data_IF_772465016607
#
_entry.id   IF_772465016607
#
_cell.length_a   1.000
_cell.length_b   1.000
_cell.length_c   1.000
_cell.angle_alpha   90.00
_cell.angle_beta   90.00
_cell.angle_gamma   90.00
#
_symmetry.space_group_name_H-M   'P 1'
#
loop_
_entity.id
_entity.type
_entity.pdbx_description
1 polymer ?
#
# COMPACT_ATOMS: atom_id res chain seq x y z
N UNK A 1 -8.16 17.73 20.32
CA UNK A 1 -9.61 17.93 20.47
C UNK A 1 -10.11 16.88 21.65
N UNK A 2 -11.75 17.06 22.27
CA UNK A 2 -12.03 16.47 23.10
C UNK A 2 -13.11 15.03 22.42
N UNK A 3 -12.33 14.34 22.57
CA UNK A 3 -13.76 12.90 22.11
C UNK A 3 -14.83 12.87 23.47
N UNK A 4 -15.93 12.28 23.41
CA UNK A 4 -17.10 12.08 24.00
C UNK A 4 -16.16 11.06 24.91
N UNK A 5 -16.06 9.60 24.11
CA UNK A 5 -15.43 8.27 25.44
C UNK A 5 -14.85 8.45 26.19
N UNK A 6 -15.49 8.35 27.69
CA UNK A 6 -14.75 7.77 28.38
C UNK A 6 -13.07 6.92 28.32
N UNK A 7 -13.60 6.11 27.28
CA UNK A 7 -12.88 4.95 27.01
C UNK A 7 -11.73 5.95 25.47
N UNK A 8 -12.00 6.66 25.32
CA UNK A 8 -11.04 7.87 24.33
C UNK A 8 -10.77 9.35 25.44
N UNK A 9 -10.70 9.39 26.93
CA UNK A 9 -10.28 9.97 27.50
C UNK A 9 -9.38 9.77 28.68
N UNK A 10 -8.56 10.65 29.59
CA UNK A 10 -7.76 10.59 30.32
C UNK A 10 -7.30 9.85 30.94
N UNK A 11 -8.20 8.09 31.52
CA UNK A 11 -7.83 7.25 31.89
C UNK A 11 -6.85 6.39 31.13
N UNK A 12 -7.35 6.51 30.09
CA UNK A 12 -6.15 5.59 29.07
C UNK A 12 -5.02 6.00 29.00
N UNK A 13 -4.21 6.61 29.21
CA UNK A 13 -3.15 7.25 29.53
C UNK A 13 -2.23 6.10 30.89
N UNK A 14 -3.36 5.64 31.58
CA UNK A 14 -2.78 5.26 33.08
C UNK A 14 -2.39 3.53 32.67
N UNK A 15 -2.74 3.13 31.60
CA UNK A 15 -2.34 2.08 31.08
C UNK A 15 -1.21 1.71 29.84
N UNK A 16 -0.79 3.35 29.53
CA UNK A 16 0.59 3.39 29.04
C UNK A 16 1.32 3.33 29.63
N UNK A 17 3.09 2.80 29.48
CA UNK A 17 4.60 3.09 29.89
C UNK A 17 4.80 4.49 30.30
N UNK A 18 5.15 4.32 31.60
CA UNK A 18 5.33 5.99 31.99
C UNK A 18 6.37 6.19 30.89
N UNK A 19 7.12 5.62 30.47
CA UNK A 19 7.74 6.12 29.43
C UNK A 19 6.89 6.65 28.02
N UNK A 20 6.32 5.92 27.76
CA UNK A 20 5.38 6.35 26.51
C UNK A 20 4.00 7.51 26.94
N UNK A 21 3.64 7.52 27.70
CA UNK A 21 2.98 8.49 28.37
C UNK A 21 4.03 9.75 28.19
N UNK A 22 4.98 9.80 29.01
CA UNK A 22 5.95 11.04 28.51
C UNK A 22 5.89 11.39 27.05
N UNK A 23 6.11 10.37 26.05
CA UNK A 23 6.72 10.69 25.00
C UNK A 23 5.15 11.48 24.34
N UNK A 24 3.84 10.82 24.80
CA UNK A 24 2.96 11.20 24.31
C UNK A 24 2.51 12.35 24.61
N UNK A 25 2.75 13.29 25.67
CA UNK A 25 2.68 14.67 26.60
C UNK A 25 3.56 15.25 25.63
N UNK A 26 5.13 15.20 25.38
CA UNK A 26 5.98 15.77 24.67
C UNK A 26 5.95 15.36 22.98
N UNK A 27 5.16 15.56 22.29
CA UNK A 27 5.43 15.33 20.97
C UNK A 27 6.02 15.91 20.01
N UNK A 28 6.80 15.38 19.50
CA UNK A 28 7.81 15.83 18.22
C UNK A 28 7.32 17.25 18.22
N UNK A 29 7.78 18.05 17.63
CA UNK A 29 7.78 19.86 16.88
C UNK A 29 7.11 18.80 15.03
N UNK A 30 7.92 18.18 14.76
CA UNK A 30 7.39 17.53 13.28
C UNK A 30 6.85 16.77 12.93
N UNK A 31 5.59 16.99 11.61
CA UNK A 31 4.34 15.63 12.20
C UNK A 31 4.84 14.23 11.61
N UNK A 32 6.44 14.31 10.54
CA UNK A 32 6.10 13.34 10.28
C UNK A 32 6.98 12.17 11.51
N UNK A 33 7.74 12.41 12.06
CA UNK A 33 8.18 11.86 13.58
C UNK A 33 6.95 11.91 14.27
N UNK A 34 5.89 12.26 14.21
CA UNK A 34 4.35 12.15 15.28
C UNK A 34 3.84 10.81 15.21
N UNK A 35 3.76 10.98 13.44
CA UNK A 35 3.12 9.94 12.34
C UNK A 35 4.43 8.20 13.11
N UNK A 36 5.70 8.27 12.84
CA UNK A 36 6.49 7.43 13.77
C UNK A 36 6.79 7.01 14.78
N UNK A 37 5.81 7.77 15.92
CA UNK A 37 6.03 7.80 16.84
C UNK A 37 4.55 6.73 17.32
N UNK A 38 3.26 7.25 16.58
CA UNK A 38 2.17 6.73 16.46
C UNK A 38 2.27 5.28 16.17
N UNK A 39 2.93 4.98 15.09
CA UNK A 39 3.40 3.58 14.34
C UNK A 39 4.00 2.44 15.20
N UNK A 40 4.97 2.78 15.70
CA UNK A 40 6.04 2.73 17.19
C UNK A 40 5.17 2.47 17.52
N UNK A 41 3.93 2.89 18.42
CA UNK A 41 3.54 2.77 19.84
C UNK A 41 2.02 1.76 19.29
N UNK A 42 1.98 1.33 17.82
CA UNK A 42 0.57 0.89 17.51
C UNK A 42 1.67 -0.58 17.35
N UNK A 43 2.58 -0.92 17.25
CA UNK A 43 3.25 -1.99 17.09
C UNK A 43 3.29 -2.49 18.67
N UNK A 44 4.00 -2.12 19.36
CA UNK A 44 3.69 -2.25 21.02
C UNK A 44 2.88 -2.71 21.83
N UNK A 45 1.82 -1.79 21.20
CA UNK A 45 0.43 -1.76 22.08
C UNK A 45 -0.66 -3.33 20.94
N UNK A 46 -0.03 -4.16 20.48
CA UNK A 46 -0.80 -4.50 19.49
C UNK A 46 -1.71 -5.73 19.90
N UNK A 47 -1.46 -5.83 21.37
CA UNK A 47 -2.84 -6.78 21.78
C UNK A 47 -3.45 -6.27 23.04
N UNK A 48 -3.13 -4.16 23.35
CA UNK A 48 -4.42 -3.73 23.77
C UNK A 48 -5.04 -3.27 23.36
N UNK A 49 -6.50 -3.71 23.29
CA UNK A 49 -7.61 -3.31 22.72
C UNK A 49 -7.89 -1.53 23.49
N UNK A 50 -7.67 -1.37 24.70
CA UNK A 50 -7.72 -0.52 25.61
C UNK A 50 -7.23 0.82 24.94
N UNK A 51 -5.77 0.70 24.68
CA UNK A 51 -5.10 1.57 24.13
C UNK A 51 -5.13 1.83 22.69
N UNK A 52 -5.54 0.66 21.97
CA UNK A 52 -5.54 0.77 20.18
C UNK A 52 -5.98 1.62 19.77
N UNK A 53 -7.23 2.26 20.11
CA UNK A 53 -8.30 3.35 20.00
C UNK A 53 -7.45 5.06 19.66
N UNK A 54 -6.94 4.91 20.68
CA UNK A 54 -6.85 6.51 20.96
C UNK A 54 -5.31 6.49 20.39
N UNK A 55 -4.78 5.42 20.21
CA UNK A 55 -3.18 5.49 18.89
C UNK A 55 -3.57 5.49 17.43
N UNK A 56 -4.88 4.96 17.47
CA UNK A 56 -5.51 4.93 16.16
C UNK A 56 -6.18 6.27 15.54
N UNK A 57 -6.30 6.89 16.50
CA UNK A 57 -7.56 8.28 16.26
C UNK A 57 -6.30 9.36 16.18
N UNK A 58 -4.88 9.23 16.91
CA UNK A 58 -3.79 9.89 17.03
C UNK A 58 -3.44 9.95 16.01
N UNK A 59 -2.78 8.80 15.28
CA UNK A 59 -2.72 8.51 13.82
C UNK A 59 -2.98 9.24 12.61
N UNK A 60 -4.53 8.62 12.84
CA UNK A 60 -5.50 9.35 11.50
C UNK A 60 -5.49 10.88 11.86
N UNK A 61 -5.46 11.33 12.63
CA UNK A 61 -5.53 12.79 13.14
C UNK A 61 -4.01 13.61 12.85
N UNK A 62 -3.17 12.62 12.71
CA UNK A 62 -1.52 13.04 11.85
C UNK A 62 -1.82 13.15 10.46
N UNK A 63 -2.18 12.14 9.92
CA UNK A 63 -2.27 11.38 8.41
C UNK A 63 -3.47 12.56 8.10
N UNK A 64 -4.10 13.05 8.69
CA UNK A 64 -5.33 13.83 8.07
C UNK A 64 -4.57 15.09 8.13
N UNK A 65 -3.86 15.59 9.24
CA UNK A 65 -3.03 17.11 8.77
C UNK A 65 -1.77 17.13 7.83
N UNK A 66 -1.21 15.54 7.34
CA UNK A 66 -0.47 15.73 6.30
C UNK A 66 -1.30 15.72 5.03
N UNK A 67 -2.58 15.98 4.99
CA UNK A 67 -3.88 16.38 4.02
C UNK A 67 -3.95 14.86 3.18
N UNK A 68 -3.72 13.69 3.61
CA UNK A 68 -4.01 12.37 3.18
C UNK A 68 -5.31 11.97 4.03
N UNK A 69 -5.88 12.10 3.76
CA UNK A 69 -7.58 12.08 4.60
C UNK A 69 -8.18 11.17 4.03
N UNK A 70 -8.11 10.44 3.00
CA UNK A 70 -8.64 9.12 2.64
C UNK A 70 -7.98 7.89 3.38
N UNK A 71 -6.10 7.81 3.61
CA UNK A 71 -5.53 7.18 4.36
C UNK A 71 -6.14 7.28 5.79
N UNK A 72 -6.23 8.47 6.07
CA UNK A 72 -6.43 8.70 7.72
C UNK A 72 -8.05 8.33 8.23
N UNK A 73 -9.30 7.64 7.05
CA UNK A 73 -10.41 7.14 7.24
C UNK A 73 -10.11 6.19 7.80
N UNK A 74 -9.17 4.94 6.57
CA UNK A 74 -9.08 3.98 7.58
C UNK A 74 -9.06 3.75 8.14
N UNK A 75 -7.97 4.66 9.59
CA UNK A 75 -7.88 4.50 10.35
C UNK A 75 -8.48 4.82 11.87
N UNK A 76 -9.39 6.13 11.46
CA UNK A 76 -10.55 6.14 11.99
C UNK A 76 -11.73 5.14 11.87
N UNK A 77 -11.99 4.00 10.97
CA UNK A 77 -13.22 2.91 10.73
C UNK A 77 -12.33 2.25 11.87
N UNK A 78 -10.66 1.70 11.37
CA UNK A 78 -10.26 0.59 12.56
C UNK A 78 -10.82 0.86 13.99
N UNK A 79 -10.26 2.56 14.30
CA UNK A 79 -10.66 2.78 15.70
C UNK A 79 -12.04 2.55 16.13
N UNK A 80 -13.15 3.06 15.48
CA UNK A 80 -14.74 2.74 15.33
C UNK A 80 -15.25 1.54 15.34
N UNK A 81 -14.39 0.49 15.00
CA UNK A 81 -14.39 -1.12 14.72
C UNK A 81 -14.05 -1.55 16.42
N UNK A 82 -13.02 -1.44 16.64
CA UNK A 82 -12.23 -1.54 18.40
C UNK A 82 -13.54 -1.25 19.34
N UNK A 83 -13.21 0.30 19.52
CA UNK A 83 -14.27 1.19 20.16
C UNK A 83 -15.90 -0.11 20.38
N UNK A 84 -16.50 -0.02 18.84
CA UNK A 84 -17.99 -0.77 19.07
C UNK A 84 -17.74 -2.11 19.50
N UNK A 85 -16.43 -2.86 19.02
CA UNK A 85 -16.38 -4.44 19.61
C UNK A 85 -16.46 -4.17 21.22
N UNK A 86 -15.71 -3.11 21.72
CA UNK A 86 -15.99 -3.21 23.54
C UNK A 86 -17.00 -2.16 24.20
N UNK A 87 -18.31 -2.23 23.18
CA UNK A 87 -19.70 -1.87 23.17
C UNK A 87 -19.82 -0.06 23.56
N UNK A 88 -18.64 0.26 23.14
CA UNK A 88 -18.67 2.19 23.46
C UNK A 88 -19.09 2.75 21.99
N UNK A 89 -19.78 3.59 22.10
CA UNK A 89 -20.06 4.21 20.70
C UNK A 89 -20.14 5.80 20.74
N UNK A 90 -18.87 6.26 20.24
CA UNK A 90 -18.49 7.90 20.32
C UNK A 90 -19.46 8.75 19.34
N UNK A 91 -20.32 9.39 19.62
CA UNK A 91 -21.15 10.03 18.50
C UNK A 91 -20.29 11.11 18.20
N UNK A 92 -19.38 11.82 18.38
CA UNK A 92 -18.75 12.70 17.98
C UNK A 92 -17.54 12.29 16.72
N UNK A 93 -17.03 11.15 17.71
CA UNK A 93 -16.19 10.17 16.21
C UNK A 93 -17.37 9.81 14.88
N UNK A 94 -17.80 8.88 15.08
CA UNK A 94 -18.88 8.88 14.34
C UNK A 94 -19.55 9.92 13.23
N UNK A 95 -19.59 11.33 13.48
CA UNK A 95 -20.02 12.38 12.92
C UNK A 95 -18.80 12.83 12.21
N UNK A 96 -18.06 13.02 12.79
CA UNK A 96 -16.40 13.24 12.20
C UNK A 96 -16.35 12.65 10.83
N UNK A 97 -15.96 10.99 11.07
CA UNK A 97 -15.59 10.45 10.01
C UNK A 97 -17.47 10.30 8.58
N UNK A 98 -18.27 10.65 9.24
CA UNK A 98 -19.43 11.22 8.12
C UNK A 98 -18.96 12.45 7.72
N UNK A 99 -18.39 13.30 7.96
CA UNK A 99 -18.31 14.24 7.55
C UNK A 99 -17.00 13.97 6.56
N UNK A 100 -15.91 13.35 7.22
CA UNK A 100 -14.53 13.02 6.24
C UNK A 100 -14.80 12.30 4.97
N UNK A 101 -15.57 11.31 5.14
CA UNK A 101 -15.87 10.42 3.87
C UNK A 101 -16.65 10.96 3.12
N UNK A 102 -17.98 11.45 3.31
CA UNK A 102 -18.64 12.32 3.08
C UNK A 102 -17.94 13.32 1.44
N UNK A 103 -16.93 14.25 2.03
CA UNK A 103 -15.99 15.13 1.82
C UNK A 103 -15.15 14.25 0.47
N UNK A 104 -14.13 13.08 1.17
CA UNK A 104 -13.20 12.20 0.46
C UNK A 104 -13.93 11.49 -0.58
N UNK A 105 -15.59 11.25 -0.73
CA UNK A 105 -16.39 10.67 -1.81
C UNK A 105 -16.71 11.98 -2.85
N UNK A 106 -16.49 13.11 -2.50
CA UNK A 106 -17.23 14.33 -3.33
C UNK A 106 -16.05 14.15 -4.36
N UNK A 107 -14.97 14.72 -3.65
CA UNK A 107 -13.73 15.15 -4.08
C UNK A 107 -13.05 14.07 -5.13
N UNK A 108 -13.40 12.30 -4.75
CA UNK A 108 -12.93 11.50 -5.50
C UNK A 108 -13.93 11.29 -7.00
N UNK A 109 -15.37 11.51 -6.39
CA UNK A 109 -16.24 11.73 -7.94
C UNK A 109 -15.74 12.60 -8.63
N UNK A 110 -15.59 13.95 -8.32
CA UNK A 110 -14.87 14.92 -9.12
C UNK A 110 -14.27 14.69 -9.61
N UNK A 111 -12.89 14.30 -9.05
CA UNK A 111 -11.74 14.07 -9.96
C UNK A 111 -11.77 12.48 -11.19
N UNK A 112 -13.15 11.87 -10.67
CA UNK A 112 -13.11 10.78 -11.54
C UNK A 112 -13.93 11.20 -12.89
N UNK A 113 -15.15 12.30 -12.16
CA UNK A 113 -16.07 12.82 -13.68
C UNK A 113 -14.93 13.62 -14.26
N UNK A 114 -13.81 14.07 -13.72
CA UNK A 114 -12.82 15.19 -14.72
C UNK A 114 -11.85 14.13 -15.56
N UNK A 115 -11.65 13.14 -15.23
CA UNK A 115 -10.69 12.06 -15.74
C UNK A 115 -11.65 11.18 -16.98
N UNK A 116 -12.73 10.83 -16.58
CA UNK A 116 -13.50 10.66 -18.01
C UNK A 116 -13.60 11.29 -19.12
N UNK A 117 -13.74 13.36 -19.05
CA UNK A 117 -13.39 13.67 -19.91
C UNK A 117 -12.23 14.41 -20.66
N UNK A 118 -11.11 13.81 -20.34
CA UNK A 118 -10.02 13.96 -19.98
C UNK A 118 -9.61 12.54 -21.10
N UNK A 119 -9.79 13.00 -22.22
CA UNK A 119 -9.30 11.56 -22.99
C UNK A 119 -7.73 11.15 -22.51
N UNK A 120 -7.61 10.08 -21.77
CA UNK A 120 -6.28 9.59 -21.59
C UNK A 120 -5.31 9.08 -22.89
N UNK A 121 -4.77 10.45 -23.05
CA UNK A 121 -3.76 10.77 -24.22
C UNK A 121 -2.45 10.13 -23.82
N UNK A 122 -2.14 9.18 -22.89
CA UNK A 122 -0.60 8.63 -22.47
C UNK A 122 -0.75 7.70 -23.64
N UNK A 123 0.11 8.48 -25.29
CA UNK A 123 0.07 8.21 -26.62
C UNK A 123 1.08 7.03 -26.00
N UNK A 124 0.79 5.25 -26.01
CA UNK A 124 1.69 4.26 -25.96
C UNK A 124 2.86 4.70 -27.04
N UNK A 125 4.05 4.48 -25.98
CA UNK A 125 5.41 4.85 -26.34
C UNK A 125 5.69 3.39 -26.44
N UNK A 126 6.28 2.81 -27.63
CA UNK A 126 7.51 1.64 -27.27
C UNK A 126 7.70 1.54 -26.41
N UNK A 127 8.38 0.26 -25.74
CA UNK A 127 8.88 0.30 -24.39
C UNK A 127 10.38 0.51 -24.43
N UNK A 128 10.78 0.57 -25.80
CA UNK A 128 12.23 1.70 -25.94
C UNK A 128 12.12 2.96 -25.95
N UNK A 129 11.09 3.87 -25.79
CA UNK A 129 11.27 5.00 -25.68
C UNK A 129 10.74 5.50 -23.78
N UNK A 130 10.66 5.08 -23.11
CA UNK A 130 10.68 4.52 -21.70
C UNK A 130 11.77 5.20 -21.31
N UNK A 131 12.25 6.08 -20.93
CA UNK A 131 13.72 6.29 -19.94
C UNK A 131 13.13 5.77 -18.57
N UNK A 132 12.91 4.16 -19.10
CA UNK A 132 13.44 3.76 -17.61
C UNK A 132 15.08 4.28 -16.93
N UNK A 133 14.66 3.97 -15.65
CA UNK A 133 15.74 4.40 -14.92
C UNK A 133 16.48 3.35 -15.31
N UNK A 134 17.63 3.19 -16.07
CA UNK A 134 18.50 2.24 -16.40
C UNK A 134 20.15 2.66 -15.91
N UNK A 135 20.14 3.28 -14.52
CA UNK A 135 21.02 3.51 -13.73
C UNK A 135 20.51 2.98 -12.44
N UNK A 136 20.03 1.68 -12.69
CA UNK A 136 20.16 1.19 -11.21
C UNK A 136 21.40 0.75 -11.19
N UNK A 137 22.57 1.61 -10.29
CA UNK A 137 23.82 1.40 -10.29
C UNK A 137 24.41 -0.11 -9.72
N UNK A 138 23.44 -0.95 -8.98
CA UNK A 138 23.66 -2.42 -8.75
C UNK A 138 22.62 -3.18 -8.56
N UNK A 139 22.80 -4.39 -9.59
CA UNK A 139 21.83 -5.14 -9.56
C UNK A 139 21.31 -5.54 -7.68
N UNK A 140 20.36 -5.84 -7.46
CA UNK A 140 20.59 -6.40 -5.72
C UNK A 140 20.71 -7.87 -5.50
N UNK A 141 21.50 -7.96 -4.65
CA UNK A 141 22.46 -9.04 -3.87
C UNK A 141 21.44 -10.89 -4.58
N UNK A 142 21.95 -11.44 -4.70
CA UNK A 142 21.55 -12.70 -5.31
C UNK A 142 21.27 -12.69 -6.64
N UNK A 143 21.05 -11.21 -7.54
CA UNK A 143 21.00 -11.45 -8.95
C UNK A 143 21.83 -12.13 -9.55
N UNK A 144 22.91 -12.25 -9.08
CA UNK A 144 24.07 -13.29 -9.93
C UNK A 144 23.91 -14.91 -9.92
N UNK A 145 22.98 -15.32 -8.74
CA UNK A 145 23.10 -16.59 -8.25
C UNK A 145 21.04 -16.89 -9.16
N UNK A 146 20.59 -15.66 -9.36
CA UNK A 146 19.14 -16.42 -10.40
C UNK A 146 19.72 -16.08 -11.59
N UNK A 147 20.40 -15.67 -12.07
CA UNK A 147 21.00 -15.57 -13.33
C UNK A 147 21.51 -17.21 -13.93
N UNK A 148 22.79 -17.32 -12.98
CA UNK A 148 22.92 -18.52 -13.01
C UNK A 148 22.15 -20.01 -12.89
N UNK A 149 21.27 -19.83 -11.85
CA UNK A 149 20.08 -20.73 -11.77
C UNK A 149 19.22 -20.80 -13.48
N UNK A 150 18.80 -19.85 -13.68
CA UNK A 150 18.07 -19.81 -14.80
C UNK A 150 19.07 -20.45 -16.06
N UNK A 151 20.28 -19.45 -16.05
CA UNK A 151 21.16 -20.60 -17.08
C UNK A 151 21.12 -21.74 -17.08
N UNK A 152 21.20 -22.60 -15.99
CA UNK A 152 21.35 -24.31 -15.82
C UNK A 152 19.39 -24.38 -16.41
N UNK A 153 18.64 -23.73 -15.85
CA UNK A 153 17.34 -24.16 -16.34
C UNK A 153 16.99 -23.81 -17.64
N UNK A 154 17.42 -23.22 -18.09
CA UNK A 154 17.08 -22.82 -20.08
C UNK A 154 18.61 -23.30 -20.68
N UNK A 155 19.50 -24.08 -20.08
CA UNK A 155 20.04 -25.37 -20.84
C UNK A 155 19.86 -26.36 -21.26
N UNK A 156 18.92 -27.00 -21.12
CA UNK A 156 17.94 -28.06 -20.91
C UNK A 156 17.01 -27.75 -22.30
N UNK A 157 16.51 -27.65 -23.96
CA UNK A 157 16.91 -27.32 -24.74
C UNK A 157 15.15 -27.36 -24.75
N UNK A 158 14.19 -28.06 -24.48
CA UNK A 158 12.86 -28.21 -24.02
C UNK A 158 12.23 -27.06 -23.23
N UNK A 159 13.21 -26.87 -21.77
CA UNK A 159 12.33 -25.93 -20.87
C UNK A 159 13.14 -24.69 -21.04
N UNK A 160 14.34 -24.51 -22.17
CA UNK A 160 14.16 -22.83 -22.43
C UNK A 160 13.28 -22.92 -23.63
N UNK A 161 12.61 -23.54 -24.29
CA UNK A 161 11.60 -23.21 -25.36
C UNK A 161 10.07 -23.14 -24.49
N UNK A 162 10.02 -24.31 -23.15
CA UNK A 162 8.54 -23.93 -22.49
C UNK A 162 9.30 -21.97 -21.97
N UNK A 163 9.96 -21.82 -21.03
CA UNK A 163 10.29 -20.50 -20.10
C UNK A 163 9.99 -19.41 -21.16
N UNK A 164 10.52 -19.59 -22.86
CA UNK A 164 10.20 -18.88 -23.64
C UNK A 164 9.16 -18.83 -23.68
N UNK A 165 8.04 -19.55 -23.81
CA UNK A 165 6.62 -19.62 -24.21
C UNK A 165 5.82 -19.20 -22.97
N UNK A 166 6.18 -19.48 -22.03
CA UNK A 166 6.08 -19.12 -20.90
C UNK A 166 5.54 -17.46 -20.87
N UNK A 167 7.24 -16.99 -20.94
CA UNK A 167 7.46 -15.57 -21.13
C UNK A 167 6.69 -14.91 -22.13
N UNK A 168 6.50 -15.61 -23.28
CA UNK A 168 5.80 -14.93 -24.39
C UNK A 168 3.98 -14.74 -24.03
N UNK A 169 3.89 -16.00 -23.56
CA UNK A 169 2.12 -16.63 -23.18
C UNK A 169 1.62 -15.54 -22.08
N UNK A 170 2.44 -15.27 -20.95
CA UNK A 170 2.34 -14.25 -20.12
C UNK A 170 2.38 -12.39 -20.57
N UNK A 171 3.09 -12.36 -20.90
CA UNK A 171 2.95 -11.24 -22.22
C UNK A 171 2.16 -10.91 -22.81
N UNK A 172 1.41 -12.13 -23.80
CA UNK A 172 0.33 -12.37 -24.42
C UNK A 172 -0.91 -12.55 -23.46
N UNK A 173 -0.89 -12.99 -22.38
CA UNK A 173 -2.03 -13.02 -21.44
C UNK A 173 -2.20 -11.37 -20.89
N UNK A 174 -0.71 -10.74 -20.88
CA UNK A 174 -1.37 -9.16 -20.42
C UNK A 174 -2.07 -8.57 -21.58
N UNK A 175 -1.61 -8.64 -22.79
CA UNK A 175 -2.04 -8.48 -23.93
C UNK A 175 -3.84 -8.82 -24.08
N UNK A 176 -4.21 -9.97 -23.53
CA UNK A 176 -5.58 -10.60 -23.83
C UNK A 176 -5.96 -9.93 -22.73
N UNK A 177 -5.81 -10.02 -21.79
CA UNK A 177 -6.41 -9.15 -20.54
C UNK A 177 -6.88 -7.59 -20.27
N UNK A 178 -5.81 -7.19 -21.43
CA UNK A 178 -6.26 -6.02 -21.86
C UNK A 178 -7.26 -5.62 -22.69
N UNK A 179 -8.11 -6.60 -23.46
CA UNK A 179 -9.32 -6.74 -24.82
C UNK A 179 -10.39 -7.50 -24.28
N UNK A 180 -10.76 -8.17 -23.51
CA UNK A 180 -11.68 -8.83 -22.61
C UNK A 180 -12.07 -8.34 -21.48
N UNK A 181 -13.54 -7.89 -22.03
CA UNK A 181 -14.36 -7.74 -20.45
C UNK A 181 -14.59 -8.52 -19.47
N UNK A 182 -14.14 -9.91 -19.73
CA UNK A 182 -14.00 -11.29 -18.94
C UNK A 182 -13.06 -11.10 -17.66
N UNK A 183 -12.26 -10.59 -18.06
CA UNK A 183 -10.92 -10.31 -16.72
C UNK A 183 -11.66 -9.66 -15.58
N UNK A 184 -12.54 -9.39 -15.42
CA UNK A 184 -13.30 -8.90 -14.21
C UNK A 184 -13.55 -9.55 -12.92
N UNK A 185 -13.92 -10.79 -13.40
CA UNK A 185 -14.10 -12.40 -12.75
C UNK A 185 -13.03 -12.20 -11.55
N UNK A 186 -11.71 -12.68 -12.29
CA UNK A 186 -10.52 -13.60 -11.68
C UNK A 186 -9.94 -12.24 -10.49
N UNK A 187 -9.85 -11.30 -10.77
CA UNK A 187 -9.10 -10.33 -9.20
C UNK A 187 -9.99 -10.53 -8.26
N UNK A 188 -11.40 -10.99 -7.87
CA UNK A 188 -11.94 -11.99 -6.49
C UNK A 188 -10.94 -12.88 -5.83
N UNK A 189 -10.51 -13.74 -6.75
CA UNK A 189 -9.78 -15.02 -5.66
C UNK A 189 -8.23 -15.21 -6.06
N UNK A 190 -7.09 -14.26 -6.51
CA UNK A 190 -6.22 -14.77 -7.15
C UNK A 190 -4.89 -13.87 -5.89
N UNK A 191 -4.92 -14.49 -4.68
CA UNK A 191 -3.74 -13.45 -4.01
C UNK A 191 -2.42 -14.26 -3.60
N UNK A 192 -2.43 -15.70 -4.71
CA UNK A 192 -1.35 -16.25 -4.60
C UNK A 192 -0.36 -16.24 -5.97
N UNK A 193 -1.06 -15.99 -7.10
CA UNK A 193 -0.37 -15.42 -8.13
C UNK A 193 0.46 -14.46 -8.79
N UNK A 194 -0.39 -13.52 -7.71
CA UNK A 194 1.10 -11.73 -7.67
C UNK A 194 2.03 -12.14 -7.28
N UNK A 195 2.25 -13.36 -6.08
CA UNK A 195 3.79 -12.91 -5.85
C UNK A 195 4.90 -14.08 -6.80
N UNK A 196 4.03 -14.55 -7.67
CA UNK A 196 5.29 -15.32 -8.91
C UNK A 196 5.19 -14.29 -9.69
N UNK A 197 4.45 -13.58 -10.67
CA UNK A 197 4.44 -12.48 -11.54
C UNK A 197 5.33 -11.71 -11.04
N UNK A 198 5.40 -10.85 -9.97
CA UNK A 198 6.27 -10.24 -9.26
C UNK A 198 7.96 -10.39 -9.64
N UNK A 199 8.24 -12.04 -8.80
CA UNK A 199 9.20 -12.51 -9.43
C UNK A 199 10.00 -12.08 -10.63
N UNK A 200 8.95 -12.94 -11.61
CA UNK A 200 9.41 -12.83 -12.78
C UNK A 200 9.72 -11.48 -13.62
N UNK A 201 9.25 -10.50 -13.03
CA UNK A 201 9.59 -9.00 -13.42
C UNK A 201 10.88 -8.51 -12.99
N UNK A 202 11.23 -8.90 -11.96
CA UNK A 202 12.27 -8.46 -12.10
C UNK A 202 14.06 -8.87 -12.55
N UNK A 203 13.92 -10.34 -13.46
CA UNK A 203 14.62 -10.56 -13.93
C UNK A 203 15.10 -9.96 -15.21
N UNK A 204 13.76 -10.42 -16.42
CA UNK A 204 13.70 -9.93 -17.25
C UNK A 204 14.47 -8.52 -17.47
N UNK A 205 14.75 -7.30 -16.92
CA UNK A 205 14.98 -6.58 -17.08
C UNK A 205 16.74 -6.62 -17.66
N UNK A 206 17.09 -7.04 -17.38
CA UNK A 206 18.79 -7.45 -17.34
C UNK A 206 19.29 -8.21 -18.16
N UNK A 207 19.01 -7.47 -19.49
CA UNK A 207 19.38 -8.24 -20.73
C UNK A 207 20.64 -7.35 -21.07
N UNK A 208 22.17 -8.25 -21.37
CA UNK A 208 23.17 -7.48 -21.67
C UNK A 208 22.74 -7.17 -23.50
N UNK A 209 23.50 -6.05 -23.87
CA UNK A 209 23.05 -5.79 -25.60
C UNK A 209 24.73 -6.42 -25.98
N UNK A 210 24.79 -7.66 -26.28
CA UNK A 210 26.07 -8.53 -27.24
C UNK A 210 26.18 -7.41 -28.67
N UNK A 211 27.05 -6.89 -28.42
CA UNK A 211 27.45 -6.20 -29.76
C UNK A 211 27.48 -6.85 -30.80
N UNK A 212 27.04 -6.40 -32.05
CA UNK A 212 27.66 -7.56 -33.60
C UNK A 212 28.83 -6.71 -34.18
N UNK A 213 29.71 -7.67 -34.08
CA UNK A 213 30.61 -6.86 -35.05
C UNK A 213 30.83 -8.25 -36.32
#
# INVERSE_FOLDING_TARGET
MSYESPALAQDILSAVSPVDRERLLHLPLAPHLRVLLFEEMLDRYSDSMEIQPYLLLGLADQISSLGSVSVALEFYFKAQNILAEMGTIDKVLNRRVEKLATEVNKQTAEKLAKSRLLPYHQKWRPTREYKFPTNLPHLPLGSQEVLERWREMTAVEFTGAYLRKLAIETNHIEGVFLLTDSARFLFFNGSELLYLIMSVFCLVGARPSHARD
#
